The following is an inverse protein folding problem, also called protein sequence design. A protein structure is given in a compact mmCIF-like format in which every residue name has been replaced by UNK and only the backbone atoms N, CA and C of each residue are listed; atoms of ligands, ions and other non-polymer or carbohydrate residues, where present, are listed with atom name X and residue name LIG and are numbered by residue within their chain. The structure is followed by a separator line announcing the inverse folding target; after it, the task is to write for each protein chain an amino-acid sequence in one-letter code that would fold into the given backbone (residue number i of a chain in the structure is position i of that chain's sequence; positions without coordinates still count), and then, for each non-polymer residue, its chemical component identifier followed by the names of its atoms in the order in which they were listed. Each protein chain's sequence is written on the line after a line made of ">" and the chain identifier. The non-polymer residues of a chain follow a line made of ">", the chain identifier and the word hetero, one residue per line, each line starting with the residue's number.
data_IF_960099351778
#
_entry.id   IF_960099351778
#
_cell.length_a   1.000
_cell.length_b   1.000
_cell.length_c   1.000
_cell.angle_alpha   90.00
_cell.angle_beta   90.00
_cell.angle_gamma   90.00
#
_symmetry.space_group_name_H-M   'P 1'
#
loop_
_entity.id
_entity.type
_entity.pdbx_description
1 polymer ?
#
# COMPACT_ATOMS: atom_id res chain seq x y z
N UNK A 1 -18.50 -66.97 20.13
CA UNK A 1 -19.13 -67.14 18.81
C UNK A 1 -19.39 -65.56 18.89
N UNK A 2 -18.81 -64.96 18.11
CA UNK A 2 -19.40 -63.58 17.94
C UNK A 2 -18.90 -61.97 19.13
N UNK A 3 -18.28 -61.19 18.61
CA UNK A 3 -17.59 -60.80 17.38
C UNK A 3 -16.54 -59.43 17.72
N UNK A 4 -15.62 -59.04 17.05
CA UNK A 4 -14.74 -58.08 17.09
C UNK A 4 -15.50 -56.42 16.31
N UNK A 5 -15.03 -55.55 17.58
CA UNK A 5 -14.83 -54.30 16.90
C UNK A 5 -14.31 -53.37 18.07
N UNK A 6 -12.74 -53.31 17.28
CA UNK A 6 -12.52 -51.84 16.98
C UNK A 6 -12.78 -50.67 17.81
N UNK A 7 -11.46 -49.89 18.32
CA UNK A 7 -10.96 -48.91 17.91
C UNK A 7 -11.51 -47.41 18.25
N UNK A 8 -11.25 -46.25 18.40
CA UNK A 8 -11.17 -45.33 18.19
C UNK A 8 -10.75 -44.20 19.46
N UNK A 9 -9.90 -43.89 19.93
CA UNK A 9 -9.42 -42.39 20.69
C UNK A 9 -9.29 -41.98 19.49
N UNK A 10 -10.12 -40.59 20.14
CA UNK A 10 -9.94 -39.23 19.45
C UNK A 10 -10.24 -38.13 20.31
N UNK A 11 -9.37 -37.47 21.30
CA UNK A 11 -9.69 -36.05 21.37
C UNK A 11 -9.71 -35.64 19.99
N UNK A 12 -10.50 -34.71 20.10
CA UNK A 12 -10.43 -33.82 19.02
C UNK A 12 -10.47 -32.29 19.78
N UNK A 13 -9.99 -31.95 20.16
CA UNK A 13 -9.84 -30.33 19.85
C UNK A 13 -10.35 -29.72 19.40
N UNK A 14 -11.71 -29.25 19.68
CA UNK A 14 -12.26 -28.29 19.15
C UNK A 14 -11.84 -27.04 19.43
N UNK A 15 -10.39 -26.69 18.32
CA UNK A 15 -9.99 -25.85 18.29
C UNK A 15 -8.70 -24.97 17.06
N UNK A 16 -9.85 -25.07 16.29
CA UNK A 16 -9.21 -25.01 15.30
C UNK A 16 -10.17 -24.07 14.02
N UNK A 17 -10.50 -22.32 14.34
CA UNK A 17 -10.46 -21.94 13.90
C UNK A 17 -10.72 -20.05 14.04
N UNK A 18 -9.88 -19.93 14.59
CA UNK A 18 -9.42 -18.60 15.57
C UNK A 18 -7.96 -18.36 15.26
N UNK A 19 -7.16 -18.69 14.41
CA UNK A 19 -6.06 -18.03 14.79
C UNK A 19 -5.25 -17.10 13.63
N UNK A 20 -6.45 -16.61 12.64
CA UNK A 20 -5.56 -15.96 11.15
C UNK A 20 -6.22 -14.15 11.66
N UNK A 21 -6.77 -13.89 12.36
CA UNK A 21 -6.95 -12.32 12.56
C UNK A 21 -5.97 -11.75 13.23
N UNK A 22 -5.61 -12.39 14.27
CA UNK A 22 -4.22 -11.95 15.75
C UNK A 22 -3.13 -11.59 14.82
N UNK A 23 -2.94 -11.46 14.04
CA UNK A 23 -1.41 -10.99 12.99
C UNK A 23 -1.53 -10.12 12.06
N UNK A 24 -2.79 -9.63 11.16
CA UNK A 24 -3.10 -8.81 10.65
C UNK A 24 -3.27 -7.18 10.88
N UNK A 25 -2.68 -5.94 10.47
CA UNK A 25 -3.21 -4.62 11.14
C UNK A 25 -4.73 -3.99 10.15
N UNK A 26 -4.21 -4.65 8.98
CA UNK A 26 -5.96 -3.94 8.01
C UNK A 26 -6.16 -5.57 7.12
N UNK A 27 -7.35 -5.57 6.67
CA UNK A 27 -7.93 -6.22 5.12
C UNK A 27 -8.52 -4.81 4.28
N UNK A 28 -7.98 -5.17 2.56
CA UNK A 28 -8.71 -4.61 1.84
C UNK A 28 -9.08 -5.88 1.07
N UNK A 29 -10.45 -6.12 0.77
CA UNK A 29 -11.05 -6.83 0.12
C UNK A 29 -11.02 -7.82 0.57
N UNK A 30 -10.85 -8.06 1.67
CA UNK A 30 -10.14 -9.96 2.23
C UNK A 30 -8.74 -10.55 2.01
N UNK A 31 -8.15 -9.22 1.27
CA UNK A 31 -6.64 -9.16 1.13
C UNK A 31 -5.58 -8.62 3.02
N UNK A 32 -5.16 -9.68 3.45
CA UNK A 32 -4.68 -9.30 4.88
C UNK A 32 -3.16 -8.18 4.59
N UNK A 33 -3.24 -6.85 4.97
CA UNK A 33 -1.79 -6.41 5.68
C UNK A 33 -1.63 -6.96 6.79
N UNK A 34 -0.50 -7.93 6.91
CA UNK A 34 -0.16 -8.43 7.93
C UNK A 34 1.10 -7.30 8.90
N UNK A 35 0.82 -7.60 10.40
CA UNK A 35 1.53 -6.73 11.24
C UNK A 35 3.02 -7.18 11.25
N UNK A 36 3.68 -7.69 11.07
CA UNK A 36 5.04 -7.96 10.37
C UNK A 36 5.65 -7.26 9.05
N UNK A 37 4.69 -7.34 8.24
CA UNK A 37 5.10 -6.49 6.80
C UNK A 37 4.82 -5.00 7.07
N UNK A 38 3.75 -4.58 7.84
CA UNK A 38 3.86 -3.34 8.03
C UNK A 38 4.53 -2.51 9.52
N UNK A 39 5.18 -3.06 10.13
CA UNK A 39 6.07 -2.72 11.36
C UNK A 39 7.51 -2.60 10.92
N UNK A 40 8.02 -3.79 9.52
CA UNK A 40 8.89 -3.27 8.72
C UNK A 40 8.90 -2.03 7.92
N UNK A 41 8.28 -1.82 7.53
CA UNK A 41 7.61 -0.24 6.42
C UNK A 41 7.67 0.59 7.32
N UNK A 42 6.98 0.49 8.55
CA UNK A 42 6.89 1.78 9.63
C UNK A 42 8.19 1.92 9.79
N UNK A 43 9.25 1.04 10.89
CA UNK A 43 10.83 1.25 10.86
C UNK A 43 11.46 1.41 10.07
N UNK A 44 11.78 1.55 8.51
CA UNK A 44 12.06 1.65 7.15
C UNK A 44 11.78 3.14 7.39
N UNK A 45 10.63 3.55 7.19
CA UNK A 45 10.11 4.95 7.17
C UNK A 45 10.52 5.91 8.41
N UNK A 46 10.91 5.13 9.28
CA UNK A 46 11.28 5.73 10.67
C UNK A 46 12.62 5.63 11.39
N UNK A 47 13.79 5.81 10.12
CA UNK A 47 15.24 5.82 10.28
C UNK A 47 15.24 4.52 11.25
N UNK A 48 14.58 3.48 11.49
CA UNK A 48 14.89 2.26 12.74
C UNK A 48 13.94 2.39 13.39
N UNK A 49 13.26 3.55 13.88
CA UNK A 49 12.66 3.75 15.23
C UNK A 49 10.97 2.66 15.21
N UNK A 50 10.91 2.25 16.27
CA UNK A 50 9.91 0.97 16.18
C UNK A 50 9.15 1.36 17.05
N UNK A 51 9.11 1.75 17.75
CA UNK A 51 8.24 2.67 19.04
C UNK A 51 7.59 3.61 18.53
N UNK A 52 6.03 3.11 18.79
CA UNK A 52 5.19 4.66 18.27
C UNK A 52 4.02 3.99 18.72
N UNK A 53 3.58 5.74 19.87
CA UNK A 53 1.72 5.97 20.09
C UNK A 53 1.24 5.17 18.73
N UNK A 54 -0.22 4.71 19.61
CA UNK A 54 -1.10 4.67 18.94
C UNK A 54 -1.76 5.10 17.51
N UNK A 55 -1.47 6.59 17.82
CA UNK A 55 -1.96 7.53 17.02
C UNK A 55 -1.22 7.77 15.87
N UNK A 56 0.24 7.57 15.98
CA UNK A 56 1.45 7.51 14.89
C UNK A 56 1.34 6.48 14.41
N UNK A 57 1.26 5.00 14.54
CA UNK A 57 0.60 3.99 13.85
C UNK A 57 -0.63 4.15 13.03
N UNK A 58 -1.88 4.68 13.64
CA UNK A 58 -2.83 4.88 13.15
C UNK A 58 -2.52 5.22 11.89
N UNK A 59 -2.11 6.90 11.80
CA UNK A 59 -1.79 7.81 10.80
C UNK A 59 -1.11 7.29 9.88
N UNK A 60 0.66 6.44 10.00
CA UNK A 60 1.08 5.77 9.01
C UNK A 60 0.26 4.64 8.55
N UNK A 61 -0.57 3.31 9.30
CA UNK A 61 -1.24 2.56 8.47
C UNK A 61 -2.56 3.08 7.51
N UNK A 62 -2.83 4.98 7.75
CA UNK A 62 -3.95 4.94 6.81
C UNK A 62 -3.01 5.52 5.59
N UNK A 63 -2.02 6.26 5.96
CA UNK A 63 -0.80 6.37 4.51
C UNK A 63 -0.20 4.61 4.06
N UNK A 64 -0.13 3.98 4.40
CA UNK A 64 0.05 2.47 4.02
C UNK A 64 -1.29 1.78 3.35
N UNK A 65 -2.24 1.91 3.36
CA UNK A 65 -3.58 1.75 3.00
C UNK A 65 -3.76 2.83 1.91
N UNK A 66 -3.74 3.93 1.64
CA UNK A 66 -3.51 4.48 0.53
C UNK A 66 -2.66 3.75 -0.38
N UNK A 67 -1.74 3.90 -0.04
CA UNK A 67 -0.80 3.30 -0.97
C UNK A 67 -1.15 2.47 -1.57
N UNK A 68 -1.57 0.98 -0.77
CA UNK A 68 -1.79 0.07 -1.10
C UNK A 68 -2.93 -0.31 -1.91
N UNK A 69 -3.94 0.94 -1.94
CA UNK A 69 -4.92 1.33 -3.08
C UNK A 69 -4.69 1.51 -4.28
N UNK A 70 -3.99 2.49 -4.20
CA UNK A 70 -3.47 3.32 -5.43
C UNK A 70 -2.36 1.71 -6.32
N UNK A 71 -2.28 0.81 -5.57
CA UNK A 71 -1.47 -0.46 -5.91
C UNK A 71 -2.15 -1.28 -6.53
N UNK A 72 -2.95 -1.47 -6.25
CA UNK A 72 -4.67 -2.32 -6.46
C UNK A 72 -5.10 -2.06 -7.75
N UNK A 73 -5.16 -0.79 -7.63
CA UNK A 73 -5.49 0.06 -8.84
C UNK A 73 -4.87 0.33 -10.20
N UNK A 74 -3.42 0.07 -10.08
CA UNK A 74 -2.29 -0.19 -11.11
C UNK A 74 -2.48 -1.34 -11.50
N UNK A 75 -2.77 -2.71 -10.58
CA UNK A 75 -2.80 -3.90 -11.20
C UNK A 75 -3.87 -4.49 -11.88
N UNK A 76 -5.07 -3.45 -11.43
CA UNK A 76 -6.57 -3.73 -12.24
C UNK A 76 -6.06 -3.50 -13.39
N UNK A 77 -5.40 -1.82 -13.43
CA UNK A 77 -5.25 -1.47 -14.97
C UNK A 77 -4.16 -2.47 -15.85
N UNK A 78 -3.57 -3.23 -15.30
CA UNK A 78 -2.54 -4.34 -16.16
C UNK A 78 -1.22 -3.96 -16.10
N UNK A 79 -1.06 -2.64 -14.96
CA UNK A 79 0.36 -2.41 -15.22
C UNK A 79 1.67 -3.13 -14.36
N UNK A 80 1.36 -3.81 -13.70
CA UNK A 80 1.88 -5.22 -13.40
C UNK A 80 2.47 -6.46 -14.50
N UNK A 81 1.59 -6.36 -15.39
CA UNK A 81 1.49 -7.24 -16.69
C UNK A 81 2.22 -6.80 -18.27
N UNK A 82 2.81 -5.77 -18.30
CA UNK A 82 3.84 -5.06 -19.15
C UNK A 82 5.26 -5.34 -19.51
N UNK A 83 5.70 -5.20 -20.10
CA UNK A 83 6.85 -5.50 -20.62
C UNK A 83 7.98 -5.16 -19.75
N UNK A 84 7.86 -3.54 -19.79
CA UNK A 84 9.06 -3.02 -18.90
C UNK A 84 8.81 -3.12 -17.34
N UNK A 85 7.23 -3.02 -17.12
CA UNK A 85 7.72 -3.40 -15.51
C UNK A 85 7.83 -4.66 -15.00
N UNK A 86 7.90 -5.85 -16.22
CA UNK A 86 8.35 -7.09 -15.78
C UNK A 86 10.17 -7.05 -15.44
N UNK A 87 10.48 -6.52 -16.85
CA UNK A 87 12.27 -6.18 -16.66
C UNK A 87 13.28 -5.26 -16.18
N UNK A 88 12.01 -4.37 -15.27
CA UNK A 88 12.64 -3.60 -14.10
C UNK A 88 12.66 -4.37 -13.22
N UNK A 89 11.64 -5.24 -12.59
CA UNK A 89 11.44 -5.09 -11.30
C UNK A 89 12.49 -6.86 -11.73
N UNK A 90 12.17 -7.87 -12.65
CA UNK A 90 13.88 -8.90 -12.96
C UNK A 90 14.80 -8.34 -12.65
N UNK A 91 15.58 -6.91 -13.32
CA UNK A 91 16.92 -6.59 -13.29
C UNK A 91 17.05 -6.22 -11.24
N UNK A 92 15.79 -5.67 -10.98
CA UNK A 92 15.97 -5.19 -9.49
C UNK A 92 16.10 -6.33 -8.65
N UNK A 93 15.48 -7.62 -8.78
CA UNK A 93 15.48 -9.06 -8.03
C UNK A 93 16.98 -9.59 -8.47
N UNK A 94 17.23 -9.38 -9.60
CA UNK A 94 18.56 -10.29 -9.92
C UNK A 94 20.03 -9.49 -8.96
N UNK A 95 19.93 -8.09 -8.91
CA UNK A 95 20.92 -7.11 -8.03
C UNK A 95 20.88 -7.17 -6.93
N UNK A 96 19.17 -8.18 -6.17
CA UNK A 96 19.02 -8.19 -4.99
C UNK A 96 20.18 -8.88 -4.57
N UNK A 97 19.95 -10.28 -5.05
CA UNK A 97 20.08 -11.32 -5.26
C UNK A 97 21.47 -11.26 -4.92
N UNK A 98 22.33 -10.65 -6.03
CA UNK A 98 23.78 -10.63 -5.99
C UNK A 98 24.28 -10.26 -5.16
N UNK A 99 23.53 -8.98 -4.33
CA UNK A 99 24.27 -8.06 -3.44
C UNK A 99 24.15 -9.10 -2.08
N UNK A 100 23.31 -9.91 -1.94
CA UNK A 100 23.23 -11.17 -0.67
C UNK A 100 24.07 -12.42 -0.74
N UNK A 101 24.30 -12.57 -2.09
CA UNK A 101 25.32 -13.75 -2.07
C UNK A 101 26.78 -13.07 -1.57
N UNK A 102 27.23 -11.45 -1.72
CA UNK A 102 28.11 -10.94 -1.10
C UNK A 102 28.06 -10.73 0.05
N UNK A 103 26.80 -11.01 0.79
CA UNK A 103 26.37 -10.43 2.47
C UNK A 103 25.36 -11.62 3.16
N UNK A 104 25.92 -11.95 4.31
CA UNK A 104 25.11 -12.75 4.96
C UNK A 104 23.59 -12.49 5.26
N UNK A 105 22.60 -13.12 4.46
CA UNK A 105 20.91 -13.24 5.19
C UNK A 105 20.77 -11.96 5.48
N UNK A 106 20.33 -11.15 5.01
CA UNK A 106 18.88 -10.45 5.33
C UNK A 106 17.68 -10.83 5.44
N UNK A 107 16.99 -11.02 6.41
CA UNK A 107 15.87 -11.48 6.49
C UNK A 107 14.58 -10.79 6.21
N UNK A 108 14.62 -9.79 5.18
CA UNK A 108 13.88 -9.09 5.32
C UNK A 108 13.88 -8.81 3.48
N UNK A 109 14.45 -10.01 2.75
CA UNK A 109 14.35 -10.09 0.86
C UNK A 109 13.42 -9.91 0.85
N UNK A 110 12.12 -10.41 0.86
CA UNK A 110 10.89 -10.69 0.34
C UNK A 110 10.13 -9.31 0.21
N UNK A 111 10.25 -8.26 1.36
CA UNK A 111 9.65 -7.09 1.89
C UNK A 111 10.65 -6.24 1.05
N UNK A 112 11.63 -6.00 0.95
CA UNK A 112 12.48 -5.30 -0.14
C UNK A 112 11.82 -5.54 -1.46
N UNK A 113 11.59 -6.60 -2.20
CA UNK A 113 11.70 -6.97 -3.43
C UNK A 113 9.89 -6.33 -3.37
N UNK A 114 9.35 -6.83 -2.92
CA UNK A 114 7.75 -6.72 -2.65
C UNK A 114 7.34 -4.82 -3.04
N UNK A 115 7.95 -4.08 -1.48
CA UNK A 115 8.56 -2.78 -1.42
C UNK A 115 8.56 -1.98 -2.77
N UNK A 116 9.71 -2.88 -3.55
CA UNK A 116 9.84 -1.78 -4.90
C UNK A 116 8.89 -2.21 -6.07
N UNK A 117 8.57 -3.66 -5.61
CA UNK A 117 7.59 -3.86 -6.69
C UNK A 117 6.19 -2.67 -7.31
N UNK A 118 5.69 -3.03 -6.00
CA UNK A 118 4.57 -1.69 -5.59
C UNK A 118 5.17 -0.22 -5.32
N UNK A 119 6.30 -0.10 -5.32
CA UNK A 119 6.50 1.38 -5.25
C UNK A 119 6.34 1.71 -6.70
N UNK A 120 7.10 0.79 -7.87
CA UNK A 120 6.85 1.27 -9.14
C UNK A 120 5.86 1.25 -9.79
N UNK A 121 4.93 0.43 -9.05
CA UNK A 121 3.21 0.23 -9.80
C UNK A 121 2.49 1.62 -9.21
N UNK A 122 2.96 2.32 -8.40
CA UNK A 122 2.59 3.26 -7.37
C UNK A 122 2.88 5.00 -8.12
N UNK A 123 4.15 4.70 -8.37
CA UNK A 123 4.74 5.29 -9.03
C UNK A 123 3.68 5.15 -11.00
N UNK A 124 3.62 4.20 -11.66
CA UNK A 124 3.12 4.53 -12.89
C UNK A 124 1.72 4.76 -12.90
N UNK A 125 1.38 4.56 -11.63
CA UNK A 125 -0.04 4.61 -12.17
C UNK A 125 -0.40 5.81 -11.73
N UNK A 126 0.70 6.58 -10.52
CA UNK A 126 0.55 8.31 -10.39
C UNK A 126 0.98 9.12 -11.48
N UNK A 127 1.65 8.65 -12.03
CA UNK A 127 2.09 9.47 -13.43
C UNK A 127 0.94 9.66 -14.68
N UNK A 128 -0.01 8.25 -14.98
CA UNK A 128 -0.88 8.14 -15.70
C UNK A 128 -2.41 8.70 -15.10
N UNK A 129 -2.69 8.92 -13.77
CA UNK A 129 -3.67 9.67 -12.90
C UNK A 129 -3.38 11.03 -12.69
N UNK A 130 -2.52 11.36 -12.37
CA UNK A 130 -2.37 13.02 -11.77
C UNK A 130 -1.20 13.34 -12.38
N UNK A 131 0.57 13.17 -12.60
CA UNK A 131 1.22 14.03 -13.07
C UNK A 131 0.65 13.93 -14.60
N UNK A 132 0.65 13.56 -15.73
CA UNK A 132 0.58 13.64 -16.81
C UNK A 132 -0.61 14.55 -17.16
N UNK A 133 -1.65 14.08 -16.29
CA UNK A 133 -2.87 15.09 -16.78
C UNK A 133 -2.39 16.42 -16.24
N UNK A 134 -1.88 17.02 -15.09
CA UNK A 134 -1.85 17.71 -14.79
C UNK A 134 -0.14 19.06 -15.62
N UNK A 135 0.55 17.84 -16.34
CA UNK A 135 1.51 18.85 -16.77
C UNK A 135 1.29 18.93 -17.92
N UNK A 136 0.39 18.03 -19.09
CA UNK A 136 -0.09 17.69 -20.34
C UNK A 136 -1.12 18.29 -21.20
N UNK A 137 -2.41 18.50 -20.33
CA UNK A 137 -3.69 19.07 -20.50
C UNK A 137 -3.71 20.11 -19.67
N UNK A 138 -3.23 21.40 -20.80
CA UNK A 138 -3.41 22.53 -20.42
C UNK A 138 -4.76 23.11 -20.34
N UNK A 139 -5.73 22.63 -20.97
CA UNK A 139 -6.79 22.83 -20.67
C UNK A 139 -7.56 22.65 -19.27
N UNK A 140 -7.57 21.67 -18.96
CA UNK A 140 -7.63 20.98 -17.13
C UNK A 140 -7.12 22.25 -16.24
N UNK A 141 -5.83 22.82 -16.76
CA UNK A 141 -5.07 23.28 -15.91
C UNK A 141 -5.84 24.54 -15.74
N UNK A 142 -6.14 24.95 -16.94
CA UNK A 142 -7.17 26.54 -17.17
C UNK A 142 -8.22 25.84 -16.83
N UNK A 143 -9.30 25.08 -16.91
CA UNK A 143 -10.87 24.80 -16.61
C UNK A 143 -10.73 24.78 -14.73
N UNK A 144 -9.82 24.41 -14.49
CA UNK A 144 -9.36 24.13 -12.99
C UNK A 144 -8.94 25.29 -12.12
N UNK A 145 -8.33 26.42 -12.59
CA UNK A 145 -7.84 27.93 -12.15
C UNK A 145 -9.45 28.82 -12.04
N UNK A 146 -10.07 28.58 -13.33
CA UNK A 146 -11.36 29.09 -13.70
C UNK A 146 -12.51 28.89 -12.53
N UNK A 147 -12.66 27.58 -12.38
CA UNK A 147 -13.49 27.39 -11.40
C UNK A 147 -13.07 27.45 -10.30
N UNK A 148 -11.39 27.34 -9.55
CA UNK A 148 -11.27 27.48 -8.38
C UNK A 148 -11.13 28.96 -8.04
N UNK A 149 -10.91 30.41 -9.31
CA UNK A 149 -10.61 31.48 -9.28
C UNK A 149 -10.65 32.22 -7.41
N UNK A 150 -11.82 31.60 -6.81
CA UNK A 150 -11.47 32.64 -5.17
C UNK A 150 -10.01 32.18 -4.84
N UNK A 151 -9.61 31.43 -5.00
CA UNK A 151 -8.50 30.83 -4.47
C UNK A 151 -6.73 31.42 -4.57
N UNK A 152 -7.19 31.61 -5.85
CA UNK A 152 -5.86 32.75 -6.27
C UNK A 152 -6.14 34.31 -6.92
N UNK A 153 -5.09 35.04 -6.14
CA UNK A 153 -5.26 36.57 -6.00
C UNK A 153 -5.06 36.69 -7.35
N UNK A 154 -4.04 36.39 -7.90
CA UNK A 154 -3.22 36.69 -9.29
C UNK A 154 -3.69 35.84 -10.58
N UNK A 155 -3.34 36.20 -11.65
CA UNK A 155 -3.77 35.61 -13.22
C UNK A 155 -2.80 34.66 -12.83
N UNK A 156 -3.22 33.81 -13.91
CA UNK A 156 -2.70 32.34 -14.37
C UNK A 156 -1.03 32.02 -14.39
N UNK A 157 -0.64 33.21 -15.28
CA UNK A 157 0.70 33.43 -15.91
C UNK A 157 1.90 33.18 -14.41
N UNK A 158 1.39 33.98 -13.49
CA UNK A 158 1.99 34.36 -12.01
C UNK A 158 1.83 33.02 -11.19
N UNK A 159 0.61 32.47 -11.07
CA UNK A 159 0.58 31.07 -10.41
C UNK A 159 0.48 29.86 -10.94
N UNK A 160 0.44 29.87 -12.20
CA UNK A 160 0.46 28.83 -12.85
C UNK A 160 1.39 27.43 -11.94
N UNK A 161 2.26 27.26 -11.30
CA UNK A 161 2.80 26.00 -10.57
C UNK A 161 1.86 26.02 -9.26
N UNK A 162 1.73 26.75 -8.74
CA UNK A 162 0.56 26.55 -7.55
C UNK A 162 -0.51 26.14 -8.29
N UNK A 163 -1.58 26.39 -9.04
CA UNK A 163 -2.64 25.96 -9.67
C UNK A 163 -2.31 24.32 -9.92
N UNK A 164 -1.41 23.93 -10.55
CA UNK A 164 -0.65 22.59 -10.67
C UNK A 164 -0.66 21.86 -9.87
N UNK A 165 0.40 22.49 -8.82
CA UNK A 165 0.41 21.44 -7.61
C UNK A 165 -1.16 21.29 -6.82
N UNK A 166 -2.19 22.18 -6.74
CA UNK A 166 -3.35 22.33 -6.23
C UNK A 166 -4.67 21.37 -7.16
N UNK A 167 -4.27 21.51 -8.45
CA UNK A 167 -5.12 20.32 -9.39
C UNK A 167 -4.35 19.03 -9.20
N UNK A 168 -2.88 18.84 -9.13
CA UNK A 168 -2.66 16.89 -8.75
C UNK A 168 -3.30 16.74 -7.60
N UNK A 169 -3.32 17.71 -6.26
CA UNK A 169 -3.69 17.32 -5.55
C UNK A 169 -4.96 16.83 -5.45
N UNK A 170 -6.09 17.79 -6.03
CA UNK A 170 -7.74 17.14 -6.31
C UNK A 170 -7.47 16.37 -6.87
N UNK A 171 -6.69 16.21 -7.97
CA UNK A 171 -6.98 14.16 -8.78
C UNK A 171 -6.63 13.44 -7.81
N UNK A 172 -5.74 13.28 -7.02
CA UNK A 172 -5.40 12.79 -5.73
C UNK A 172 -5.89 12.43 -4.85
N UNK A 173 -6.92 13.63 -4.34
CA UNK A 173 -7.81 13.03 -3.33
C UNK A 173 -9.65 12.74 -4.34
N UNK A 174 -9.96 13.47 -5.27
CA UNK A 174 -10.56 12.41 -6.07
C UNK A 174 -10.75 10.85 -5.93
N UNK A 175 -9.57 10.55 -6.51
CA UNK A 175 -8.81 8.96 -7.37
C UNK A 175 -8.54 8.62 -5.69
N UNK A 176 -7.92 8.73 -4.74
CA UNK A 176 -8.20 7.87 -3.64
C UNK A 176 -9.73 8.01 -2.87
N UNK A 177 -10.41 9.07 -3.02
CA UNK A 177 -12.04 8.35 -2.61
C UNK A 177 -12.55 7.68 -3.32
N UNK A 178 -12.66 7.78 -4.25
CA UNK A 178 -13.32 7.14 -4.98
C UNK A 178 -12.18 5.08 -5.03
N UNK A 179 -11.28 5.34 -4.91
CA UNK A 179 -10.66 3.94 -4.06
C UNK A 179 -10.99 3.35 -2.60
N UNK A 180 -11.67 4.15 -1.92
CA UNK A 180 -11.87 3.70 -0.93
C UNK A 180 -13.08 3.42 -0.86
N UNK A 181 -14.09 4.30 -1.91
CA UNK A 181 -15.73 3.44 -1.72
C UNK A 181 -15.73 1.92 -2.67
N UNK A 182 -14.81 1.90 -3.60
CA UNK A 182 -13.97 0.79 -4.49
C UNK A 182 -14.03 -0.37 -3.33
N UNK A 183 -13.20 -0.19 -2.65
CA UNK A 183 -12.57 -1.06 -2.18
C UNK A 183 -13.11 -1.14 -0.31
N UNK A 184 -13.59 -2.78 0.06
CA UNK A 184 -14.25 -2.66 1.37
C UNK A 184 -12.17 -2.86 1.72
N UNK A 185 -12.30 -1.66 3.14
CA UNK A 185 -11.05 -2.23 4.15
C UNK A 185 -11.69 -1.93 5.72
N UNK A 186 -11.03 -3.07 6.16
CA UNK A 186 -11.21 -3.15 7.72
C UNK A 186 -9.99 -3.32 8.68
N UNK A 187 -9.71 -2.18 9.50
CA UNK A 187 -8.67 -2.15 10.01
C UNK A 187 -9.19 -2.56 11.45
N UNK A 188 -7.89 -3.52 12.07
CA UNK A 188 -7.89 -4.04 13.01
C UNK A 188 -6.93 -3.34 14.11
N UNK A 189 -8.24 -2.17 15.05
CA UNK A 189 -7.94 -1.91 15.99
C UNK A 189 -6.99 -2.10 17.03
N UNK A 190 -7.59 -3.48 17.74
CA UNK A 190 -6.66 -4.31 18.73
C UNK A 190 -5.45 -4.57 18.24
N UNK A 191 -4.98 -5.43 17.08
CA UNK A 191 -3.45 -5.41 16.68
C UNK A 191 -2.98 -4.18 16.44
N UNK A 192 -3.54 -3.12 16.42
CA UNK A 192 -3.08 -2.36 16.54
C UNK A 192 -1.98 -0.83 17.52
N UNK A 193 -3.16 -1.67 18.67
CA UNK A 193 -3.52 -1.07 19.93
C UNK A 193 -2.32 -2.01 20.44
N UNK A 194 -2.25 -3.12 20.26
CA UNK A 194 -0.95 -4.19 20.90
C UNK A 194 0.56 -3.81 20.46
N UNK A 195 0.59 -3.26 19.05
CA UNK A 195 2.05 -2.94 18.70
C UNK A 195 2.01 -1.50 18.86
N UNK A 196 1.05 -0.78 19.60
CA UNK A 196 1.58 0.37 20.39
C UNK A 196 2.20 0.45 21.48
N UNK A 197 1.69 -0.44 22.51
CA UNK A 197 2.35 -1.30 23.83
C UNK A 197 3.98 -1.40 23.70
N UNK A 198 4.49 -1.75 22.89
CA UNK A 198 5.69 -2.87 22.27
C UNK A 198 6.59 -1.81 22.91
#
# INVERSE_FOLDING_TARGET
>A
MLCLKKACCLFIFSFIFGYSFAQNVALINGKSISAKEFLWAYKKSHNGSVSADYANLQRYLNLYINFKLKVLDAREMGLDKNATYTEEVKTYETALINHKKANTAHKDHDFLLNEYKEGVLMFNVSEQKIWSKAQDDEQAVIDFYSTNKQNYNKPLSEVKGQVIADYQQSLEESWLNGLKQKYQIKINENELRKLARQ
#
